data_IF_185214333503
#
_entry.id   IF_185214333503
#
_cell.length_a   1.000
_cell.length_b   1.000
_cell.length_c   1.000
_cell.angle_alpha   90.00
_cell.angle_beta   90.00
_cell.angle_gamma   90.00
#
_symmetry.space_group_name_H-M   'P 1'
#
loop_
_entity.id
_entity.type
_entity.pdbx_description
1 polymer ?
#
# COMPACT_ATOMS: atom_id res chain seq x y z
N UNK A 1 5.06 7.62 24.22
CA UNK A 1 4.20 6.37 23.61
C UNK A 1 4.50 5.70 23.01
N UNK A 2 4.58 4.66 23.02
CA UNK A 2 5.22 3.72 22.17
C UNK A 2 4.01 3.57 20.79
N UNK A 3 4.77 3.76 19.15
CA UNK A 3 4.12 3.41 18.10
C UNK A 3 3.61 2.23 18.21
N UNK A 4 2.24 2.45 17.56
CA UNK A 4 1.36 1.32 17.13
C UNK A 4 1.57 0.98 15.97
N UNK A 5 2.36 -0.15 15.51
CA UNK A 5 2.13 -0.84 14.14
C UNK A 5 0.61 -1.42 13.48
N UNK A 6 0.67 -0.76 12.17
CA UNK A 6 -0.48 -0.72 11.41
C UNK A 6 -0.11 -0.97 10.19
N UNK A 7 -0.84 -1.15 9.60
CA UNK A 7 -1.22 -1.41 7.97
C UNK A 7 -1.87 -0.48 7.39
N UNK A 8 -1.32 0.55 6.10
CA UNK A 8 -1.98 1.94 5.94
C UNK A 8 -2.06 1.23 4.24
N UNK A 9 -3.48 1.42 4.11
CA UNK A 9 -3.82 2.09 2.50
C UNK A 9 -3.84 2.86 2.03
N UNK A 10 -2.82 3.04 1.05
CA UNK A 10 -2.85 4.74 0.38
C UNK A 10 -3.20 4.12 -1.44
N UNK A 11 -3.97 4.99 -1.54
CA UNK A 11 -4.08 4.94 -3.08
C UNK A 11 -4.18 6.41 -3.65
N UNK A 12 -4.30 6.18 -4.93
CA UNK A 12 -4.02 7.82 -5.32
C UNK A 12 -4.39 7.72 -6.79
N UNK A 13 -4.58 9.38 -7.65
CA UNK A 13 -4.29 9.08 -9.09
C UNK A 13 -3.49 10.04 -9.83
N UNK A 14 -3.24 9.37 -10.87
CA UNK A 14 -2.08 10.05 -11.53
C UNK A 14 -2.65 11.59 -11.99
N UNK A 15 -1.36 12.01 -12.51
CA UNK A 15 -2.42 13.65 -12.86
C UNK A 15 -2.54 13.69 -14.42
N UNK A 16 -3.75 14.44 -14.65
CA UNK A 16 -4.43 14.27 -16.03
C UNK A 16 -3.27 14.33 -16.96
N UNK A 17 -3.57 13.54 -17.96
CA UNK A 17 -2.80 13.60 -19.44
C UNK A 17 -1.42 12.66 -19.11
N UNK A 18 -0.98 11.91 -17.58
CA UNK A 18 -0.06 10.96 -17.41
C UNK A 18 -0.90 9.57 -18.45
N UNK A 19 0.16 9.23 -19.20
CA UNK A 19 -0.09 7.98 -19.86
C UNK A 19 -0.02 6.41 -18.80
N UNK A 20 -0.69 5.60 -19.50
CA UNK A 20 -0.44 4.17 -18.37
C UNK A 20 0.51 3.62 -17.90
N UNK A 21 1.53 3.83 -19.04
CA UNK A 21 3.28 3.21 -19.01
C UNK A 21 4.16 4.01 -17.62
N UNK A 22 3.82 5.10 -17.93
CA UNK A 22 4.13 6.39 -16.77
C UNK A 22 3.62 6.15 -15.59
N UNK A 23 2.66 6.12 -15.59
CA UNK A 23 1.59 5.83 -13.97
C UNK A 23 1.98 4.70 -13.36
N UNK A 24 2.11 3.69 -13.76
CA UNK A 24 2.58 2.72 -13.71
C UNK A 24 4.03 2.51 -13.04
N UNK A 25 4.71 2.81 -14.11
CA UNK A 25 6.39 2.92 -13.47
C UNK A 25 6.60 4.45 -12.49
N UNK A 26 6.07 5.23 -12.25
CA UNK A 26 5.65 5.90 -10.96
C UNK A 26 5.57 5.34 -10.24
N UNK A 27 4.19 4.41 -9.72
CA UNK A 27 4.01 3.89 -8.72
C UNK A 27 4.82 2.63 -7.92
N UNK A 28 5.36 1.50 -9.49
CA UNK A 28 6.28 0.74 -9.30
C UNK A 28 7.00 1.48 -8.69
N UNK A 29 8.06 2.60 -8.90
CA UNK A 29 9.25 2.98 -8.51
C UNK A 29 9.31 3.83 -6.93
N UNK A 30 7.76 3.96 -7.00
CA UNK A 30 7.18 5.03 -5.47
C UNK A 30 7.21 3.62 -4.37
N UNK A 31 6.69 2.40 -4.43
CA UNK A 31 6.83 1.38 -3.56
C UNK A 31 8.09 0.43 -3.42
N UNK A 32 8.95 0.93 -4.39
CA UNK A 32 10.12 0.12 -3.92
C UNK A 32 11.00 0.96 -2.93
N UNK A 33 10.93 2.18 -2.67
CA UNK A 33 11.29 3.09 -1.48
C UNK A 33 10.82 2.39 -0.33
N UNK A 34 11.93 1.71 0.18
CA UNK A 34 12.23 1.31 1.65
C UNK A 34 11.75 1.65 2.85
N UNK A 35 11.98 3.13 2.66
CA UNK A 35 11.76 3.55 3.95
C UNK A 35 10.36 3.81 4.08
N UNK A 36 9.28 3.92 3.48
CA UNK A 36 8.13 4.02 3.53
C UNK A 36 7.32 2.77 4.38
N UNK A 37 8.11 2.09 5.09
CA UNK A 37 7.68 1.10 5.35
C UNK A 37 7.70 -0.52 4.52
N UNK A 38 6.83 -2.10 4.80
CA UNK A 38 7.21 -2.78 4.23
C UNK A 38 5.85 -2.92 3.31
N UNK A 39 6.22 -3.10 1.97
CA UNK A 39 5.09 -2.72 1.29
C UNK A 39 4.70 -4.82 1.28
N UNK A 40 3.12 -4.26 1.47
CA UNK A 40 2.43 -6.04 1.46
C UNK A 40 1.90 -6.12 0.14
N UNK A 41 1.01 -5.24 -0.42
CA UNK A 41 0.17 -5.74 -1.50
C UNK A 41 0.33 -4.25 -2.22
N UNK A 42 -0.05 -4.78 -3.77
CA UNK A 42 -0.05 -3.14 -4.38
C UNK A 42 -1.05 -3.64 -5.65
N UNK A 43 -1.99 -2.48 -6.43
CA UNK A 43 -2.35 -2.59 -7.89
C UNK A 43 -2.72 -1.58 -8.56
N UNK A 44 -2.37 -1.18 -10.20
CA UNK A 44 -2.69 -0.47 -10.45
C UNK A 44 -4.31 -0.53 -11.01
N UNK A 45 -4.88 1.22 -11.20
CA UNK A 45 -6.04 1.26 -11.88
C UNK A 45 -6.47 0.75 -13.34
N UNK A 46 -7.18 -0.15 -14.00
CA UNK A 46 -6.95 -0.49 -15.45
C UNK A 46 -8.02 0.59 -16.35
N UNK A 47 -8.73 0.98 -15.59
CA UNK A 47 -9.14 2.29 -16.26
C UNK A 47 -8.90 4.04 -15.40
N UNK A 48 -9.47 4.63 -16.49
CA UNK A 48 -9.14 6.14 -16.14
C UNK A 48 -10.46 6.57 -15.15
N UNK A 49 -10.14 7.36 -14.32
CA UNK A 49 -8.63 7.92 -13.91
C UNK A 49 -7.51 7.18 -13.58
N UNK A 50 -6.26 6.80 -14.29
CA UNK A 50 -5.21 6.26 -13.86
C UNK A 50 -5.03 6.53 -12.36
N UNK A 51 -4.35 5.52 -12.04
CA UNK A 51 -3.76 5.33 -10.45
C UNK A 51 -3.19 4.01 -9.97
N UNK A 52 -3.74 3.73 -8.67
CA UNK A 52 -3.40 2.47 -8.34
C UNK A 52 -3.70 2.58 -6.41
N UNK A 53 -3.37 1.27 -5.95
CA UNK A 53 -2.51 1.59 -4.74
C UNK A 53 -1.89 0.85 -4.31
N UNK A 54 -1.44 0.99 -2.73
CA UNK A 54 -0.39 0.16 -2.41
C UNK A 54 -0.76 -0.12 -0.68
N UNK A 55 -0.68 -1.33 0.09
CA UNK A 55 -0.49 -1.50 1.66
C UNK A 55 0.27 -1.38 1.68
N UNK A 56 1.21 -0.79 2.65
CA UNK A 56 2.10 -0.71 3.87
C UNK A 56 1.78 -1.09 5.21
N UNK A 57 2.80 -2.37 5.71
CA UNK A 57 3.09 -2.04 7.42
C UNK A 57 3.87 -1.15 7.64
N UNK A 58 3.46 -0.74 8.85
CA UNK A 58 4.31 0.42 9.04
C UNK A 58 4.69 0.38 10.66
N UNK A 59 5.36 -0.08 10.97
CA UNK A 59 6.26 -0.32 12.31
C UNK A 59 6.71 0.37 13.29
N UNK A 60 7.24 1.80 12.52
CA UNK A 60 7.58 3.10 13.42
C UNK A 60 7.08 4.67 12.72
N UNK A 61 7.40 5.39 13.87
CA UNK A 61 6.61 6.91 13.32
C UNK A 61 7.67 7.44 11.91
N UNK A 62 9.23 7.17 11.88
CA UNK A 62 9.57 7.35 10.90
C UNK A 62 9.33 7.09 9.31
N UNK A 63 8.79 5.70 9.37
CA UNK A 63 8.13 5.20 7.92
C UNK A 63 6.42 5.77 8.10
N UNK A 64 6.12 6.46 8.72
CA UNK A 64 4.82 6.69 8.15
C UNK A 64 4.98 8.17 7.77
N UNK A 65 6.11 8.61 8.78
CA UNK A 65 6.67 10.07 8.51
C UNK A 65 6.37 10.46 7.23
N UNK A 66 7.49 9.64 6.53
CA UNK A 66 8.32 9.47 5.37
C UNK A 66 7.65 9.05 4.21
N UNK A 67 6.32 7.92 4.08
CA UNK A 67 5.06 7.86 3.73
C UNK A 67 4.21 9.13 3.18
N UNK A 68 4.04 9.62 4.32
CA UNK A 68 3.31 11.01 4.29
C UNK A 68 4.01 11.93 3.26
N UNK A 69 5.36 12.23 3.71
CA UNK A 69 6.19 13.18 3.12
C UNK A 69 6.42 12.92 1.92
N UNK A 70 7.35 11.40 1.62
CA UNK A 70 7.57 11.42 0.59
C UNK A 70 6.98 11.91 -1.09
N UNK A 71 5.42 11.80 -1.46
CA UNK A 71 4.98 11.97 -2.43
C UNK A 71 4.92 13.32 -2.47
N UNK A 72 5.24 13.96 -1.76
CA UNK A 72 5.36 15.67 -1.89
C UNK A 72 6.65 16.32 -1.93
N UNK A 73 7.87 15.79 -1.92
CA UNK A 73 8.71 16.01 -2.71
C UNK A 73 8.75 16.44 -4.23
N UNK A 74 9.81 17.25 -4.14
CA UNK A 74 10.04 17.37 -5.85
C UNK A 74 11.03 16.63 -6.01
N UNK A 75 11.52 15.49 -5.70
CA UNK A 75 12.00 14.16 -6.41
C UNK A 75 11.04 12.92 -6.59
N UNK A 76 10.01 13.19 -5.92
CA UNK A 76 9.25 12.04 -5.78
C UNK A 76 8.68 11.79 -7.01
N UNK A 77 8.51 10.52 -7.31
CA UNK A 77 8.20 9.40 -8.53
C UNK A 77 6.28 9.37 -7.88
N UNK A 78 6.17 10.24 -7.43
CA UNK A 78 4.33 10.51 -7.58
C UNK A 78 4.33 12.03 -7.31
N UNK A 79 5.02 12.69 -7.57
CA UNK A 79 4.92 14.26 -7.49
C UNK A 79 3.80 14.31 -8.75
N UNK A 80 2.78 15.08 -7.77
CA UNK A 80 1.36 15.56 -8.81
C UNK A 80 0.15 14.67 -8.55
N UNK A 81 0.42 13.80 -8.02
CA UNK A 81 -0.54 12.55 -7.74
C UNK A 81 -1.27 12.83 -6.36
N UNK A 82 -2.69 13.18 -6.39
CA UNK A 82 -3.35 12.98 -5.33
C UNK A 82 -3.52 11.91 -4.07
N UNK A 83 -3.67 11.60 -3.16
CA UNK A 83 -3.18 10.49 -2.65
C UNK A 83 -4.04 10.53 -1.15
N UNK A 84 -4.65 9.68 -0.74
CA UNK A 84 -5.02 9.51 0.55
C UNK A 84 -4.75 8.09 0.92
N UNK A 85 -4.92 8.37 2.76
CA UNK A 85 -4.28 7.52 3.49
C UNK A 85 -4.72 6.72 4.37
N UNK A 86 -5.07 6.04 4.90
CA UNK A 86 -5.97 4.98 5.66
C UNK A 86 -5.37 4.09 6.55
N UNK A 87 -5.61 4.17 7.76
CA UNK A 87 -4.86 3.38 8.93
C UNK A 87 -5.95 1.95 8.64
N UNK A 88 -5.82 0.80 8.44
CA UNK A 88 -6.46 -0.22 8.02
C UNK A 88 -6.83 -0.78 9.68
N UNK A 89 -8.27 -0.95 9.97
CA UNK A 89 -8.60 -1.40 11.65
C UNK A 89 -7.99 -2.59 12.14
N UNK A 90 -8.27 -3.70 11.62
CA UNK A 90 -7.98 -5.07 11.95
C UNK A 90 -6.75 -5.63 11.34
N UNK A 91 -5.84 -4.80 9.86
CA UNK A 91 -4.97 -5.65 9.74
C UNK A 91 -3.56 -4.34 10.62
N UNK A 92 -3.27 -4.48 11.11
CA UNK A 92 -2.18 -4.34 12.00
C UNK A 92 -1.30 -4.81 11.81
N UNK A 93 -0.42 -5.78 10.98
CA UNK A 93 0.52 -6.15 10.70
C UNK A 93 0.47 -7.06 8.83
N UNK A 94 1.20 -7.70 8.49
CA UNK A 94 1.36 -8.73 7.08
C UNK A 94 0.42 -9.91 7.19
N UNK A 95 0.83 -10.62 8.91
CA UNK A 95 0.11 -11.61 8.93
C UNK A 95 -1.81 -11.26 9.01
N UNK A 96 -1.83 -10.71 10.03
CA UNK A 96 -3.17 -10.00 10.28
C UNK A 96 -3.91 -8.95 8.77
N UNK A 97 -3.14 -8.95 8.00
CA UNK A 97 -3.42 -8.45 6.59
C UNK A 97 -3.92 -9.83 5.69
N UNK A 98 -3.14 -10.82 5.63
CA UNK A 98 -3.15 -12.12 4.97
C UNK A 98 -4.65 -12.76 5.59
N UNK A 99 -4.52 -13.14 6.71
CA UNK A 99 -5.56 -13.49 7.70
C UNK A 99 -7.22 -12.46 7.17
N UNK A 100 -7.38 -11.09 7.36
CA UNK A 100 -8.00 -10.80 7.25
C UNK A 100 -9.06 -11.05 5.73
N UNK A 101 -7.91 -11.36 4.74
CA UNK A 101 -8.33 -12.34 2.88
C UNK A 101 -8.82 -13.09 3.38
N UNK A 102 -8.01 -14.24 3.81
CA UNK A 102 -8.91 -15.48 4.64
C UNK A 102 -9.95 -15.48 5.08
N UNK A 103 -10.24 -14.69 6.30
CA UNK A 103 -11.71 -14.46 6.89
C UNK A 103 -12.71 -14.34 5.98
N UNK A 104 -12.07 -13.48 5.55
CA UNK A 104 -13.32 -12.37 4.44
C UNK A 104 -13.71 -13.52 3.22
N UNK A 105 -12.93 -14.40 2.36
CA UNK A 105 -13.59 -15.30 1.93
C UNK A 105 -13.99 -16.32 2.73
N UNK A 106 -13.90 -17.14 3.73
CA UNK A 106 -14.24 -17.80 4.49
C UNK A 106 -16.11 -17.28 4.96
N UNK A 107 -15.57 -16.39 5.59
CA UNK A 107 -16.95 -15.61 6.32
C UNK A 107 -18.37 -15.41 5.14
N UNK A 108 -17.48 -14.90 3.70
CA UNK A 108 -18.66 -14.56 2.82
C UNK A 108 -18.95 -14.98 1.62
N UNK A 109 -18.05 -16.11 1.85
CA UNK A 109 -18.28 -16.55 0.54
C UNK A 109 -17.91 -18.53 1.00
N UNK A 110 -17.67 -18.80 1.63
CA UNK A 110 -17.94 -20.23 2.10
C UNK A 110 -16.61 -20.68 1.05
N UNK A 111 -15.18 -20.25 1.41
CA UNK A 111 -14.34 -20.75 0.41
C UNK A 111 -13.35 -20.84 1.73
N UNK A 112 -12.49 -22.19 1.73
CA UNK A 112 -11.15 -22.21 2.51
C UNK A 112 -9.53 -21.84 1.85
N UNK A 113 -9.84 -20.90 2.07
CA UNK A 113 -8.39 -20.71 2.18
C UNK A 113 -7.28 -19.87 3.66
N UNK A 114 -5.86 -21.51 3.11
CA UNK A 114 -5.37 -21.04 4.30
C UNK A 114 -3.79 -20.92 3.59
N UNK A 115 -3.34 -19.99 4.02
CA UNK A 115 -1.85 -19.63 3.74
C UNK A 115 -1.02 -18.97 4.81
N UNK A 116 0.03 -19.29 4.87
CA UNK A 116 1.37 -18.79 5.76
C UNK A 116 2.61 -18.24 4.98
N UNK A 117 2.86 -17.24 5.63
CA UNK A 117 4.36 -16.44 5.28
C UNK A 117 5.36 -17.43 6.13
N UNK A 118 6.30 -18.01 5.03
CA UNK A 118 7.10 -18.76 5.25
C UNK A 118 8.58 -17.44 5.36
N UNK A 119 9.48 -17.51 5.90
CA UNK A 119 10.53 -16.92 6.02
C UNK A 119 11.56 -17.75 4.97
N UNK A 120 12.29 -16.98 4.23
CA UNK A 120 13.61 -17.57 3.12
C UNK A 120 14.65 -17.87 3.98
N UNK A 121 14.76 -18.86 4.07
CA UNK A 121 15.71 -18.98 5.14
C UNK A 121 17.72 -18.82 3.81
#
# INVERSE_FOLDING_TARGET
MSFKSRCYLVYGFAPAGTRAIEANASLNNWISNKKLGKIIYHEHFATKPLGGFAVFEVNEQRELDALRSEPLSEDSHLKGWTLSYHPLTHSTNTDKFIYQTQYTLSSYRDVKMDYQLESKE
#
